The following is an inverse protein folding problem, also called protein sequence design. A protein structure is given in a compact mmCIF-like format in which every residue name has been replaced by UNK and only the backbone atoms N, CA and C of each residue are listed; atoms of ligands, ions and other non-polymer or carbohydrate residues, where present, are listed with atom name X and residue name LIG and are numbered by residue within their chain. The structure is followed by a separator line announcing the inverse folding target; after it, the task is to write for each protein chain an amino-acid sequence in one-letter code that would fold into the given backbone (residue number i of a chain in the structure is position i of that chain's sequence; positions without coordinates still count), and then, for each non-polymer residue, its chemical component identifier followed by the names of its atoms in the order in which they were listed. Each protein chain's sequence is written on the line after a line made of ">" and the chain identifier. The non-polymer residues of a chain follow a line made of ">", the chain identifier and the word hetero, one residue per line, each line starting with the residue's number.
data_IF_381412372039
#
_entry.id   IF_381412372039
#
_cell.length_a   1.000
_cell.length_b   1.000
_cell.length_c   1.000
_cell.angle_alpha   90.00
_cell.angle_beta   90.00
_cell.angle_gamma   90.00
#
_symmetry.space_group_name_H-M   'P 1'
#
loop_
_entity.id
_entity.type
_entity.pdbx_description
1 polymer ?
#
# COMPACT_ATOMS: atom_id res chain seq x y z
N UNK A 1 60.47 -30.48 14.85
CA UNK A 1 59.09 -29.98 14.96
C UNK A 1 58.78 -29.57 13.67
N UNK A 2 57.88 -29.87 12.56
CA UNK A 2 57.21 -29.42 11.14
C UNK A 2 56.21 -28.38 11.37
N UNK A 3 56.71 -27.04 11.26
CA UNK A 3 55.38 -26.12 11.69
C UNK A 3 54.35 -26.29 10.64
N UNK A 4 52.94 -26.45 11.01
CA UNK A 4 52.09 -27.11 10.05
C UNK A 4 51.55 -25.60 9.59
N UNK A 5 51.78 -25.17 7.92
CA UNK A 5 51.87 -24.25 7.10
C UNK A 5 50.19 -24.69 7.04
N UNK A 6 49.27 -23.68 7.74
CA UNK A 6 47.97 -23.66 7.13
C UNK A 6 47.91 -23.37 5.66
N UNK A 7 47.28 -23.89 5.18
CA UNK A 7 46.77 -23.90 4.03
C UNK A 7 46.17 -22.86 3.63
N UNK A 8 46.52 -21.76 2.13
CA UNK A 8 45.47 -20.25 2.16
C UNK A 8 44.22 -20.87 1.52
N UNK A 9 44.35 -21.98 1.27
CA UNK A 9 42.84 -22.04 0.93
C UNK A 9 41.61 -22.68 1.86
N UNK A 10 42.18 -22.89 2.79
CA UNK A 10 41.35 -23.14 3.78
C UNK A 10 40.74 -21.51 4.59
N UNK A 11 41.32 -20.72 4.44
CA UNK A 11 40.75 -19.35 5.31
C UNK A 11 40.31 -18.88 3.72
N UNK A 12 40.35 -19.00 2.68
CA UNK A 12 39.31 -18.54 1.39
C UNK A 12 38.20 -19.06 1.38
N UNK A 13 38.37 -20.63 1.60
CA UNK A 13 37.02 -21.44 1.84
C UNK A 13 35.92 -20.85 2.87
N UNK A 14 36.52 -20.37 4.08
CA UNK A 14 35.93 -20.05 5.45
C UNK A 14 35.15 -18.48 4.83
N UNK A 15 36.02 -17.51 4.55
CA UNK A 15 36.11 -16.19 4.19
C UNK A 15 34.48 -16.69 2.87
N UNK A 16 34.91 -17.13 1.74
CA UNK A 16 33.35 -17.64 1.05
C UNK A 16 32.06 -18.06 1.73
N UNK A 17 32.40 -18.67 2.44
CA UNK A 17 31.46 -19.52 3.11
C UNK A 17 30.54 -18.28 4.02
N UNK A 18 31.16 -17.09 4.65
CA UNK A 18 30.84 -16.46 6.13
C UNK A 18 30.21 -15.23 5.00
N UNK A 19 30.45 -15.04 3.76
CA UNK A 19 29.86 -14.36 2.85
C UNK A 19 28.99 -15.02 2.48
N UNK A 20 28.59 -16.00 1.50
CA UNK A 20 27.64 -16.71 1.42
C UNK A 20 26.42 -16.83 2.52
N UNK A 21 26.83 -16.90 3.74
CA UNK A 21 25.64 -17.02 4.82
C UNK A 21 25.13 -15.79 5.07
N UNK A 22 26.00 -14.19 5.45
CA UNK A 22 25.78 -12.99 5.21
C UNK A 22 24.88 -12.52 4.43
N UNK A 23 25.10 -12.65 2.91
CA UNK A 23 24.32 -12.51 1.89
C UNK A 23 22.88 -13.25 1.85
N UNK A 24 22.59 -15.08 2.26
CA UNK A 24 21.75 -15.54 2.97
C UNK A 24 20.38 -14.65 3.98
N UNK A 25 21.42 -14.31 5.07
CA UNK A 25 20.66 -13.87 5.93
C UNK A 25 20.04 -12.31 5.56
N UNK A 26 20.66 -11.32 4.74
CA UNK A 26 20.63 -10.43 4.04
C UNK A 26 19.26 -10.42 3.19
N UNK A 27 19.29 -11.50 2.76
CA UNK A 27 18.01 -11.92 1.52
C UNK A 27 16.74 -12.01 2.13
N UNK A 28 17.03 -13.00 3.24
CA UNK A 28 16.21 -13.28 4.45
C UNK A 28 15.47 -12.10 4.86
N UNK A 29 16.20 -11.22 5.57
CA UNK A 29 15.69 -9.85 6.25
C UNK A 29 14.77 -8.91 5.40
N UNK A 30 15.08 -8.71 3.85
CA UNK A 30 14.61 -8.36 2.72
C UNK A 30 13.28 -8.60 2.35
N UNK A 31 13.19 -10.22 2.68
CA UNK A 31 11.79 -10.82 2.15
C UNK A 31 11.15 -10.43 3.49
N UNK A 32 11.43 -10.60 4.52
CA UNK A 32 10.01 -10.41 5.59
C UNK A 32 9.74 -8.87 5.77
N UNK A 33 11.07 -7.92 5.43
CA UNK A 33 10.41 -6.46 5.70
C UNK A 33 9.84 -6.27 3.98
N UNK A 34 9.88 -6.90 2.75
CA UNK A 34 8.33 -7.12 1.88
C UNK A 34 7.77 -7.35 2.09
N UNK A 35 7.49 -8.79 3.01
CA UNK A 35 5.77 -9.02 3.25
C UNK A 35 5.26 -7.88 4.48
N UNK A 36 6.04 -7.99 4.91
CA UNK A 36 5.63 -6.79 6.22
C UNK A 36 4.70 -5.06 5.34
N UNK A 37 5.60 -5.31 4.43
CA UNK A 37 5.29 -3.96 3.12
C UNK A 37 4.39 -3.97 2.41
N UNK A 38 4.05 -5.02 1.89
CA UNK A 38 3.20 -5.40 1.24
C UNK A 38 1.61 -5.90 2.34
N UNK A 39 1.57 -6.41 3.39
CA UNK A 39 0.75 -6.07 4.03
C UNK A 39 0.18 -5.00 4.45
N UNK A 40 1.25 -4.03 4.83
CA UNK A 40 1.13 -2.73 5.39
C UNK A 40 0.36 -1.91 3.87
N UNK A 41 0.80 -2.18 2.85
CA UNK A 41 0.09 -1.44 1.63
C UNK A 41 -0.76 -1.99 1.17
N UNK A 42 -1.71 -3.35 2.13
CA UNK A 42 -3.21 -3.57 1.65
C UNK A 42 -2.75 -4.47 0.29
N UNK A 43 -1.52 -5.06 0.08
CA UNK A 43 -1.81 -5.47 -1.72
C UNK A 43 -2.67 -6.95 -1.42
N UNK A 44 -2.85 -7.79 -0.52
CA UNK A 44 -3.68 -8.76 -0.54
C UNK A 44 -4.99 -8.57 -0.63
N UNK A 45 -5.64 -7.47 0.15
CA UNK A 45 -7.09 -6.98 -0.16
C UNK A 45 -7.08 -6.61 -1.47
N UNK A 46 -6.41 -5.88 -2.22
CA UNK A 46 -6.77 -5.74 -3.86
C UNK A 46 -6.48 -7.12 -4.87
N UNK A 47 -5.19 -8.20 -4.76
CA UNK A 47 -4.85 -8.21 -5.12
C UNK A 47 -5.39 -9.87 -5.35
N UNK A 48 -6.39 -10.24 -4.63
CA UNK A 48 -7.01 -11.65 -3.97
C UNK A 48 -8.48 -11.36 -4.42
N UNK A 49 -8.80 -12.13 -5.40
CA UNK A 49 -10.55 -12.31 -5.38
C UNK A 49 -11.23 -13.24 -4.13
N UNK A 50 -12.03 -12.83 -3.95
CA UNK A 50 -12.97 -13.62 -3.17
C UNK A 50 -13.16 -15.16 -3.34
N UNK A 51 -12.49 -16.08 -2.27
CA UNK A 51 -12.15 -17.26 -2.55
C UNK A 51 -11.23 -17.83 -3.77
N UNK A 52 -10.31 -16.76 -4.22
CA UNK A 52 -8.96 -16.91 -4.91
C UNK A 52 -7.70 -17.08 -4.63
N UNK A 53 -6.84 -17.72 -5.23
CA UNK A 53 -5.18 -17.75 -4.94
C UNK A 53 -5.15 -16.01 -4.20
N UNK A 54 -4.02 -16.21 -3.30
CA UNK A 54 -3.15 -14.92 -2.90
C UNK A 54 -2.47 -14.31 -4.15
N UNK A 55 -2.85 -13.01 -4.19
CA UNK A 55 -2.01 -12.46 -4.89
C UNK A 55 -2.07 -12.84 -6.44
N UNK A 56 -3.16 -13.45 -6.70
CA UNK A 56 -3.44 -14.18 -8.39
C UNK A 56 -4.03 -13.08 -9.18
N UNK A 57 -4.68 -11.95 -8.46
CA UNK A 57 -5.80 -10.59 -8.99
C UNK A 57 -7.17 -11.26 -9.26
N UNK A 58 -7.91 -10.86 -10.22
CA UNK A 58 -8.89 -11.28 -9.90
C UNK A 58 -10.22 -10.45 -9.43
N UNK A 59 -9.92 -9.57 -8.36
CA UNK A 59 -10.55 -9.11 -7.16
C UNK A 59 -11.58 -7.83 -8.33
N UNK A 60 -12.75 -7.49 -8.37
CA UNK A 60 -13.59 -6.69 -9.07
C UNK A 60 -13.64 -5.62 -8.00
N UNK A 61 -13.07 -4.30 -8.23
CA UNK A 61 -13.36 -2.75 -8.10
C UNK A 61 -13.92 -2.39 -8.71
N UNK A 62 -15.42 -2.07 -7.69
CA UNK A 62 -16.86 -1.05 -8.00
C UNK A 62 -15.85 0.27 -8.01
N UNK A 63 -16.28 0.98 -9.11
CA UNK A 63 -15.94 2.48 -9.23
C UNK A 63 -17.49 3.44 -9.80
N UNK A 64 -17.53 4.82 -9.30
CA UNK A 64 -18.67 5.28 -10.65
C UNK A 64 -18.21 5.08 -12.41
N UNK A 65 -16.92 4.85 -12.45
CA UNK A 65 -15.84 5.27 -13.93
C UNK A 65 -16.68 3.49 -14.86
N UNK A 66 -17.32 2.47 -13.68
CA UNK A 66 -16.95 0.96 -14.33
C UNK A 66 -16.59 0.26 -13.47
N UNK A 67 -16.00 -1.26 -13.57
CA UNK A 67 -15.94 -2.27 -13.02
C UNK A 67 -14.34 -2.31 -13.23
N UNK A 68 -12.71 -2.35 -12.52
CA UNK A 68 -11.76 -2.49 -12.48
C UNK A 68 -11.21 -4.06 -11.77
N UNK A 69 -10.49 -4.58 -12.42
CA UNK A 69 -10.15 -5.88 -12.06
C UNK A 69 -8.87 -5.96 -12.15
N UNK A 70 -8.07 -6.23 -10.38
CA UNK A 70 -6.96 -6.52 -9.97
C UNK A 70 -6.42 -7.53 -11.22
N UNK A 71 -4.99 -7.23 -11.05
CA UNK A 71 -3.98 -8.23 -11.94
C UNK A 71 -3.38 -9.26 -11.12
N UNK A 72 -2.83 -9.80 -11.74
CA UNK A 72 -2.48 -10.75 -10.92
C UNK A 72 -0.47 -10.24 -11.48
N UNK A 73 -0.19 -10.37 -9.56
CA UNK A 73 1.26 -9.85 -9.17
C UNK A 73 2.03 -11.05 -8.68
N UNK A 74 1.48 -11.95 -8.37
CA UNK A 74 2.79 -13.15 -8.10
C UNK A 74 3.45 -13.63 -9.62
N UNK A 75 4.89 -13.77 -9.39
CA UNK A 75 6.30 -13.93 -10.10
C UNK A 75 5.72 -15.11 -11.30
N UNK A 76 4.59 -15.21 -11.79
CA UNK A 76 3.96 -16.00 -12.74
C UNK A 76 4.54 -15.21 -14.26
N UNK A 77 6.03 -15.92 -15.02
CA UNK A 77 6.56 -15.11 -15.80
C UNK A 77 5.16 -15.25 -17.39
N UNK A 78 4.24 -15.53 -17.04
CA UNK A 78 3.17 -15.42 -18.43
C UNK A 78 2.05 -14.37 -18.08
N UNK A 79 1.37 -14.51 -16.80
CA UNK A 79 0.05 -14.02 -16.26
C UNK A 79 0.40 -13.09 -15.29
N UNK A 80 1.71 -12.97 -14.46
CA UNK A 80 1.92 -12.48 -13.24
C UNK A 80 3.31 -11.49 -13.39
N UNK A 81 3.84 -10.97 -12.53
CA UNK A 81 5.08 -10.12 -12.97
C UNK A 81 6.66 -10.65 -12.59
N UNK A 82 6.59 -12.11 -13.08
CA UNK A 82 7.96 -12.68 -13.05
C UNK A 82 8.61 -12.47 -14.19
N UNK A 83 8.41 -11.87 -15.28
CA UNK A 83 9.22 -11.34 -16.02
C UNK A 83 10.11 -9.14 -15.59
N UNK A 84 9.12 -9.00 -14.74
CA UNK A 84 9.60 -7.52 -14.86
C UNK A 84 11.13 -7.24 -13.86
N UNK A 85 11.75 -6.24 -14.51
CA UNK A 85 12.87 -5.34 -14.07
C UNK A 85 12.60 -4.84 -12.98
N UNK A 86 13.41 -4.69 -12.06
CA UNK A 86 13.52 -3.83 -10.97
C UNK A 86 12.90 -2.10 -11.16
N UNK A 87 13.37 -1.84 -12.43
CA UNK A 87 12.54 -0.68 -13.04
C UNK A 87 11.53 -0.41 -13.58
N UNK A 88 10.92 -1.48 -14.45
CA UNK A 88 9.59 -2.04 -14.50
C UNK A 88 9.07 -1.83 -13.15
N UNK A 89 9.41 -2.49 -12.32
CA UNK A 89 8.53 -2.63 -10.72
C UNK A 89 7.99 -1.40 -10.76
N UNK A 90 9.49 -0.68 -10.08
CA UNK A 90 9.13 0.58 -9.67
C UNK A 90 8.34 1.78 -10.36
N UNK A 91 8.63 1.74 -11.79
CA UNK A 91 7.96 2.90 -12.48
C UNK A 91 6.16 2.29 -12.23
N UNK A 92 6.22 0.77 -12.44
CA UNK A 92 4.82 0.62 -12.31
C UNK A 92 4.14 0.64 -11.13
N UNK A 93 4.46 0.94 -10.04
CA UNK A 93 4.23 1.34 -8.62
C UNK A 93 4.27 2.49 -8.17
N UNK A 94 5.07 3.31 -8.72
CA UNK A 94 5.05 4.85 -8.56
C UNK A 94 5.00 5.86 -9.36
N UNK A 95 5.34 5.47 -10.47
CA UNK A 95 4.57 5.93 -11.50
C UNK A 95 3.33 5.82 -12.10
N UNK A 96 2.30 5.05 -12.40
CA UNK A 96 1.45 4.05 -12.66
C UNK A 96 1.93 3.90 -14.50
N UNK A 97 2.61 3.49 -14.23
CA UNK A 97 3.12 2.93 -16.20
C UNK A 97 3.45 1.69 -16.15
N UNK A 98 2.79 0.75 -17.06
CA UNK A 98 3.32 -0.65 -17.22
C UNK A 98 3.97 -0.49 -18.29
N UNK A 99 5.03 -1.88 -17.89
CA UNK A 99 6.01 -2.39 -18.62
C UNK A 99 6.60 -1.65 -19.75
N UNK A 100 4.69 -1.76 -20.64
CA UNK A 100 4.55 -1.43 -22.37
C UNK A 100 4.93 0.10 -22.33
N UNK A 101 4.86 0.99 -21.08
CA UNK A 101 4.48 2.05 -21.13
C UNK A 101 3.08 2.97 -21.35
N UNK A 102 1.99 1.61 -20.68
CA UNK A 102 0.79 2.45 -21.11
C UNK A 102 0.36 3.10 -19.18
N UNK A 103 -0.27 4.30 -19.44
CA UNK A 103 -0.81 4.61 -17.88
C UNK A 103 -1.45 3.57 -17.48
N UNK A 104 -1.79 3.42 -16.28
CA UNK A 104 -2.81 2.78 -14.91
C UNK A 104 -3.84 3.64 -14.71
N UNK A 105 -4.86 2.88 -14.58
CA UNK A 105 -6.08 3.73 -14.03
C UNK A 105 -5.64 4.28 -12.43
N UNK A 106 -6.17 5.26 -11.97
CA UNK A 106 -5.96 5.62 -10.26
C UNK A 106 -6.51 4.75 -9.67
N UNK A 107 -7.36 4.07 -9.51
CA UNK A 107 -7.77 3.00 -9.05
C UNK A 107 -6.96 1.89 -8.18
N UNK A 108 -5.84 2.25 -8.94
CA UNK A 108 -4.16 1.55 -8.29
C UNK A 108 -3.41 2.86 -8.17
N UNK A 109 -2.94 2.98 -6.64
CA UNK A 109 -3.04 3.52 -5.91
C UNK A 109 -1.66 4.55 -5.93
N UNK A 110 -1.13 4.35 -6.93
CA UNK A 110 0.03 4.79 -7.72
C UNK A 110 0.30 6.83 -7.43
N UNK A 111 -0.75 7.65 -6.59
CA UNK A 111 -0.55 8.44 -6.47
C UNK A 111 -0.06 9.10 -4.80
N UNK A 112 -0.43 7.65 -4.42
CA UNK A 112 0.17 7.77 -2.50
C UNK A 112 1.64 6.84 -2.94
N UNK A 113 1.84 5.61 -3.78
CA UNK A 113 2.97 4.69 -4.03
C UNK A 113 4.01 5.65 -4.74
N UNK A 114 3.59 6.79 -5.33
CA UNK A 114 5.07 7.66 -5.60
C UNK A 114 5.70 8.08 -4.45
N UNK A 115 5.35 7.83 -3.42
CA UNK A 115 6.09 8.33 -1.96
C UNK A 115 7.02 7.28 -1.14
N UNK A 116 6.70 5.88 -1.71
CA UNK A 116 7.19 4.73 -1.43
C UNK A 116 8.62 5.14 -1.59
N UNK A 117 10.09 4.81 -0.94
CA UNK A 117 10.89 4.61 -0.91
C UNK A 117 11.56 3.33 -2.01
N UNK A 118 12.69 3.92 -2.80
CA UNK A 118 13.43 2.98 -3.53
C UNK A 118 13.32 1.30 -3.33
N UNK A 119 14.03 1.17 -1.86
CA UNK A 119 14.30 0.64 -0.83
C UNK A 119 13.54 -0.37 -0.58
N UNK A 120 12.08 0.00 0.16
CA UNK A 120 10.51 -0.42 0.12
C UNK A 120 9.73 -0.95 -1.18
N UNK A 121 9.87 -0.64 -2.20
CA UNK A 121 9.87 -0.69 -3.33
C UNK A 121 10.50 -2.02 -3.73
N UNK A 122 11.85 -2.23 -3.90
CA UNK A 122 12.48 -3.52 -4.43
C UNK A 122 12.33 -4.86 -3.08
N UNK A 123 12.04 -4.12 -1.83
CA UNK A 123 11.79 -5.15 -0.94
C UNK A 123 10.39 -5.68 -1.25
N UNK A 124 9.13 -5.23 -1.42
CA UNK A 124 8.00 -5.53 -1.57
C UNK A 124 8.18 -6.18 -2.90
N UNK A 125 8.88 -5.47 -4.40
CA UNK A 125 9.37 -6.78 -5.45
C UNK A 125 10.03 -8.13 -4.77
N UNK A 126 11.20 -8.33 -3.79
CA UNK A 126 11.77 -9.33 -3.53
C UNK A 126 10.80 -10.16 -2.93
N UNK A 127 10.07 -9.78 -1.78
CA UNK A 127 8.77 -10.44 -1.39
C UNK A 127 8.02 -11.31 -2.08
N UNK A 128 7.73 -10.72 -2.98
CA UNK A 128 6.17 -10.88 -3.89
C UNK A 128 7.33 -12.21 -5.17
N UNK A 129 8.36 -11.97 -5.54
CA UNK A 129 9.17 -12.81 -6.03
C UNK A 129 9.64 -14.38 -5.50
N UNK A 130 9.76 -13.95 -3.87
CA UNK A 130 9.85 -15.09 -3.17
C UNK A 130 8.25 -16.26 -3.15
N UNK A 131 7.29 -15.49 -3.57
CA UNK A 131 6.12 -16.35 -3.80
C UNK A 131 6.11 -17.70 -4.37
N UNK A 132 5.17 -17.94 -4.38
CA UNK A 132 4.68 -19.50 -5.42
C UNK A 132 4.09 -18.40 -6.55
N UNK A 133 4.37 -18.76 -8.09
CA UNK A 133 3.97 -18.93 -9.33
C UNK A 133 2.42 -19.15 -9.56
N UNK A 134 1.52 -18.24 -9.53
CA UNK A 134 0.18 -18.74 -9.93
C UNK A 134 -0.25 -18.19 -11.31
N UNK A 135 -0.39 -19.03 -11.50
CA UNK A 135 -1.11 -19.08 -13.78
C UNK A 135 -2.34 -18.86 -13.82
N UNK A 136 -2.78 -17.36 -13.87
CA UNK A 136 -4.28 -16.88 -13.65
C UNK A 136 -4.04 -15.33 -14.74
N UNK A 137 -4.84 -15.98 -15.62
CA UNK A 137 -5.13 -14.45 -16.70
C UNK A 137 -5.71 -13.68 -15.95
N UNK A 138 -5.33 -12.58 -16.61
CA UNK A 138 -5.73 -11.18 -16.21
C UNK A 138 -7.12 -10.69 -16.72
N UNK A 139 -7.92 -10.47 -15.94
CA UNK A 139 -9.18 -9.85 -16.45
C UNK A 139 -9.39 -8.80 -16.99
N UNK A 140 -10.38 -8.69 -18.08
CA UNK A 140 -9.96 -6.87 -18.71
C UNK A 140 -11.08 -6.29 -18.23
N UNK A 141 -10.71 -5.27 -17.86
CA UNK A 141 -11.04 -4.18 -17.43
C UNK A 141 -12.62 -4.51 -17.59
N UNK A 142 -13.91 -3.48 -17.39
CA UNK A 142 -15.38 -3.05 -17.61
C UNK A 142 -15.43 -1.68 -17.47
N UNK A 143 -15.41 -0.67 -18.22
CA UNK A 143 -15.19 0.23 -18.07
C UNK A 143 -15.64 0.88 -19.35
N UNK A 144 -16.55 1.69 -19.53
CA UNK A 144 -17.31 2.24 -20.62
C UNK A 144 -16.85 3.47 -21.38
N UNK A 145 -16.72 3.83 -22.99
CA UNK A 145 -15.85 5.30 -23.56
C UNK A 145 -16.78 5.95 -22.39
N UNK A 146 -16.14 7.31 -22.07
CA UNK A 146 -14.49 7.62 -22.91
C UNK A 146 -13.65 7.19 -21.58
N UNK A 147 -14.06 6.85 -20.74
CA UNK A 147 -13.31 6.39 -19.47
C UNK A 147 -12.06 4.66 -19.38
N UNK A 148 -12.63 4.24 -20.71
CA UNK A 148 -11.63 3.20 -20.81
C UNK A 148 -10.69 3.95 -21.79
N UNK A 149 -10.08 5.22 -22.05
CA UNK A 149 -9.34 5.28 -23.06
C UNK A 149 -8.21 6.27 -21.96
N UNK A 150 -7.10 4.66 -22.45
CA UNK A 150 -5.79 5.31 -21.79
C UNK A 150 -5.08 6.48 -21.82
N UNK A 151 -5.33 7.23 -23.38
CA UNK A 151 -4.91 8.35 -23.43
C UNK A 151 -5.03 9.63 -22.18
N UNK A 152 -6.39 9.67 -22.13
CA UNK A 152 -7.23 10.50 -21.22
C UNK A 152 -6.79 10.37 -19.84
N UNK A 153 -5.53 9.50 -18.99
CA UNK A 153 -4.72 9.18 -18.03
C UNK A 153 -3.47 10.01 -18.11
N UNK A 154 -3.42 10.52 -18.98
CA UNK A 154 -2.18 11.27 -19.36
C UNK A 154 -2.40 12.98 -18.79
N UNK A 155 -4.06 13.29 -19.50
CA UNK A 155 -4.47 14.34 -18.97
C UNK A 155 -4.46 14.29 -17.48
N UNK A 156 -5.27 13.05 -17.08
CA UNK A 156 -5.68 12.74 -15.48
C UNK A 156 -4.07 12.99 -14.80
N UNK A 157 -3.18 12.68 -15.31
CA UNK A 157 -1.89 12.94 -14.77
C UNK A 157 -1.19 14.10 -14.21
N UNK A 158 -1.48 14.59 -15.53
CA UNK A 158 -1.18 15.90 -15.41
C UNK A 158 -1.83 16.99 -14.72
N UNK A 159 -3.15 16.86 -14.54
CA UNK A 159 -3.82 18.05 -14.11
C UNK A 159 -3.62 17.25 -12.21
N UNK A 160 -3.19 16.30 -11.58
CA UNK A 160 -4.01 15.65 -10.61
C UNK A 160 -2.63 14.33 -9.87
N UNK A 161 -1.61 14.55 -10.65
CA UNK A 161 -0.58 13.74 -9.94
C UNK A 161 0.67 14.39 -9.97
N UNK A 162 1.32 14.31 -8.76
CA UNK A 162 2.48 14.64 -8.27
C UNK A 162 3.40 13.68 -8.22
N UNK A 163 4.20 13.34 -8.90
CA UNK A 163 5.62 12.10 -8.41
C UNK A 163 6.42 13.09 -7.44
N UNK A 164 7.15 12.01 -6.63
CA UNK A 164 8.37 12.41 -5.56
C UNK A 164 8.01 11.53 -4.62
N UNK A 165 9.67 11.15 -4.51
CA UNK A 165 9.62 10.38 -3.28
C UNK A 165 8.71 10.97 -2.28
N UNK A 166 8.92 10.32 -0.53
CA UNK A 166 8.45 10.86 0.62
C UNK A 166 9.57 11.71 0.99
N UNK A 167 9.45 12.71 1.44
CA UNK A 167 10.05 13.72 1.88
C UNK A 167 9.58 14.10 3.81
N UNK A 168 10.57 13.59 4.57
CA UNK A 168 10.22 14.27 6.10
C UNK A 168 10.24 15.43 6.37
N UNK A 169 9.31 15.73 7.76
CA UNK A 169 9.33 17.40 7.70
C UNK A 169 10.94 17.29 8.82
N UNK A 170 11.56 18.19 8.49
CA UNK A 170 12.45 18.23 9.32
C UNK A 170 12.42 19.18 10.89
N UNK A 171 11.21 19.39 10.90
CA UNK A 171 10.81 20.41 12.28
C UNK A 171 9.40 19.40 12.94
N UNK A 172 9.31 18.04 12.24
CA UNK A 172 8.82 17.29 12.99
C UNK A 172 9.58 16.11 13.90
N UNK A 173 9.28 14.99 14.95
CA UNK A 173 9.80 13.91 15.37
C UNK A 173 9.88 12.93 14.09
N UNK A 174 10.89 11.94 14.60
CA UNK A 174 10.87 10.81 13.74
C UNK A 174 9.39 9.52 13.64
N UNK A 175 8.62 10.08 15.13
CA UNK A 175 7.55 9.35 14.70
C UNK A 175 6.73 9.57 13.88
N UNK A 176 6.50 11.17 13.69
CA UNK A 176 5.65 11.30 13.37
C UNK A 176 5.88 11.71 11.83
N UNK A 177 7.10 11.42 11.27
CA UNK A 177 7.37 11.48 9.80
C UNK A 177 7.80 10.06 9.40
N UNK A 178 7.67 8.72 10.31
CA UNK A 178 7.14 7.27 10.38
C UNK A 178 5.71 7.21 10.03
N UNK A 179 4.73 8.00 10.96
CA UNK A 179 3.08 7.80 10.87
C UNK A 179 3.01 8.55 9.37
N UNK A 180 3.81 10.00 9.04
CA UNK A 180 3.39 10.49 7.74
C UNK A 180 3.72 9.47 6.73
N UNK A 181 4.55 8.37 6.51
CA UNK A 181 4.88 7.67 5.09
C UNK A 181 4.18 6.67 5.18
N UNK A 182 3.54 6.24 6.59
CA UNK A 182 2.32 4.50 6.10
C UNK A 182 1.60 5.45 6.10
N UNK A 183 0.77 6.31 6.64
CA UNK A 183 -0.08 7.24 6.28
C UNK A 183 -0.98 7.52 4.55
N UNK A 184 0.30 8.37 4.06
CA UNK A 184 -0.04 9.16 2.95
C UNK A 184 0.91 8.14 1.76
N UNK A 185 2.01 7.08 2.60
CA UNK A 185 2.68 6.59 1.31
C UNK A 185 1.84 5.28 1.03
N UNK A 186 2.27 3.93 1.96
CA UNK A 186 2.11 3.02 1.78
C UNK A 186 1.04 1.97 2.18
N UNK A 187 -0.11 2.84 3.41
CA UNK A 187 -1.23 2.09 3.85
C UNK A 187 -2.08 3.40 3.22
N UNK A 188 -1.60 4.19 2.48
CA UNK A 188 -2.69 4.80 2.00
C UNK A 188 -3.80 5.53 1.93
N UNK A 189 -4.36 5.69 3.37
CA UNK A 189 -5.70 5.89 4.03
C UNK A 189 -6.34 6.91 3.15
N UNK A 190 -5.67 8.18 2.68
CA UNK A 190 -6.23 8.91 1.81
C UNK A 190 -7.05 8.07 0.65
N UNK A 191 -6.94 7.49 0.52
CA UNK A 191 -7.18 7.07 -1.13
C UNK A 191 -8.77 6.60 -0.96
N UNK A 192 -9.12 6.23 0.86
CA UNK A 192 -10.38 5.45 1.09
C UNK A 192 -11.12 6.94 2.10
N UNK A 193 -10.61 7.78 2.71
CA UNK A 193 -10.72 8.61 3.31
C UNK A 193 -10.89 10.00 3.18
N UNK A 194 -10.50 10.22 2.27
CA UNK A 194 -10.61 11.32 1.28
C UNK A 194 -11.46 11.97 0.19
N UNK A 195 -12.78 12.55 -0.17
CA UNK A 195 -13.95 12.44 -0.63
C UNK A 195 -12.81 12.83 -2.19
N UNK A 196 -13.65 12.33 -3.60
CA UNK A 196 -12.91 12.55 -4.72
C UNK A 196 -14.38 13.48 -5.35
N UNK A 197 -13.40 13.93 -6.46
CA UNK A 197 -13.96 15.10 -7.22
C UNK A 197 -14.56 14.61 -8.34
N UNK A 198 -15.15 15.23 -9.81
CA UNK A 198 -15.97 14.28 -10.48
C UNK A 198 -15.43 13.26 -11.70
N UNK A 199 -13.97 13.97 -11.39
CA UNK A 199 -13.01 13.25 -12.13
C UNK A 199 -12.13 11.76 -11.51
N UNK A 200 -12.16 11.92 -10.07
CA UNK A 200 -11.85 10.29 -9.20
C UNK A 200 -10.92 11.05 -8.47
N UNK A 201 -9.90 12.01 -8.38
CA UNK A 201 -8.99 12.88 -7.71
C UNK A 201 -9.51 12.96 -6.69
N UNK A 202 -8.76 12.49 -5.32
CA UNK A 202 -8.84 13.48 -4.04
C UNK A 202 -9.12 14.99 -4.25
N UNK A 203 -9.84 15.02 -3.11
CA UNK A 203 -9.94 17.04 -2.57
C UNK A 203 -8.81 17.18 -1.94
N UNK A 204 -8.24 18.45 -2.77
CA UNK A 204 -7.23 18.90 -1.58
C UNK A 204 -8.42 19.81 -0.40
N UNK A 205 -7.58 19.77 0.36
CA UNK A 205 -7.75 20.38 1.73
C UNK A 205 -8.91 19.90 2.72
N UNK A 206 -9.28 18.54 2.29
CA UNK A 206 -10.31 17.62 2.75
C UNK A 206 -9.24 15.89 2.90
N UNK A 207 -8.60 16.00 3.04
CA UNK A 207 -7.56 15.04 3.33
C UNK A 207 -7.63 14.36 4.94
N UNK A 208 -8.60 13.01 5.04
CA UNK A 208 -9.13 11.98 5.82
C UNK A 208 -9.91 12.66 6.66
N UNK A 209 -11.12 13.34 5.87
CA UNK A 209 -12.37 14.04 5.85
C UNK A 209 -13.71 13.11 5.61
N UNK A 210 -13.20 11.88 5.37
CA UNK A 210 -14.17 10.48 5.02
C UNK A 210 -14.69 10.92 3.52
N UNK A 211 -15.98 9.91 3.40
CA UNK A 211 -16.78 10.15 1.55
C UNK A 211 -17.90 9.39 1.74
N UNK A 212 -18.95 9.86 1.00
CA UNK A 212 -20.06 8.89 0.92
C UNK A 212 -19.77 7.93 0.08
N UNK A 213 -19.12 8.12 -0.81
CA UNK A 213 -18.77 7.28 -2.12
C UNK A 213 -17.02 6.49 -1.77
N UNK A 214 -17.38 5.69 -0.96
CA UNK A 214 -15.94 4.60 -0.57
C UNK A 214 -16.01 3.36 -1.53
N UNK A 215 -15.30 2.39 -1.46
CA UNK A 215 -15.10 1.39 -2.04
C UNK A 215 -16.57 0.85 -1.74
N UNK A 216 -17.12 -0.13 -3.02
CA UNK A 216 -18.54 -0.60 -3.51
C UNK A 216 -19.49 0.26 -2.74
N UNK A 217 -19.01 1.67 -2.28
CA UNK A 217 -20.42 2.30 -2.61
C UNK A 217 -20.48 2.76 -0.82
N UNK A 218 -19.83 2.20 -0.01
CA UNK A 218 -19.40 2.27 1.47
C UNK A 218 -19.33 3.55 1.98
N UNK A 219 -20.02 3.95 2.71
CA UNK A 219 -19.48 5.21 4.13
C UNK A 219 -17.89 5.01 4.43
N UNK A 220 -17.37 5.49 4.34
CA UNK A 220 -16.12 5.96 4.94
C UNK A 220 -15.76 7.23 5.49
N UNK A 221 -15.58 6.67 6.80
CA UNK A 221 -15.61 8.01 7.84
C UNK A 221 -14.59 8.82 8.26
N UNK A 222 -14.81 10.14 8.57
CA UNK A 222 -13.95 10.66 8.93
C UNK A 222 -12.96 10.47 9.93
N UNK A 223 -11.63 10.58 9.43
CA UNK A 223 -10.51 10.48 10.50
C UNK A 223 -9.93 11.40 10.89
N UNK A 224 -10.00 12.53 10.94
CA UNK A 224 -9.34 13.99 10.86
C UNK A 224 -9.41 13.75 13.00
N UNK A 225 -8.94 14.63 13.51
CA UNK A 225 -9.43 14.82 14.74
C UNK A 225 -10.25 15.85 14.84
N UNK A 226 -11.79 15.56 14.63
CA UNK A 226 -12.53 16.24 14.77
C UNK A 226 -13.51 15.60 16.09
N UNK A 227 -13.86 16.59 16.60
CA UNK A 227 -14.58 15.60 18.24
C UNK A 227 -15.63 15.27 17.53
N UNK A 228 -16.65 15.91 16.69
CA UNK A 228 -17.80 15.66 16.73
C UNK A 228 -18.23 14.82 15.34
N UNK A 229 -17.13 14.88 14.59
CA UNK A 229 -17.57 14.04 13.34
C UNK A 229 -16.26 13.27 13.00
N UNK A 230 -15.30 13.25 13.39
CA UNK A 230 -14.03 12.21 13.25
C UNK A 230 -13.65 11.55 14.21
N UNK A 231 -12.36 11.27 14.52
CA UNK A 231 -11.82 10.84 16.08
C UNK A 231 -11.28 11.51 16.90
N UNK A 232 -11.72 12.54 16.51
CA UNK A 232 -11.27 13.90 17.89
C UNK A 232 -11.56 13.59 19.56
N UNK A 233 -12.55 12.42 19.90
CA UNK A 233 -12.76 11.98 21.41
C UNK A 233 -12.20 10.60 21.24
N UNK A 234 -11.67 10.13 20.44
CA UNK A 234 -11.05 9.31 20.93
C UNK A 234 -9.23 9.13 21.25
N UNK A 235 -8.99 8.57 22.72
CA UNK A 235 -7.80 8.47 23.20
C UNK A 235 -6.72 8.06 22.27
N UNK A 236 -5.23 7.86 22.75
CA UNK A 236 -4.16 7.13 21.29
C UNK A 236 -4.73 6.02 21.75
N UNK A 237 -4.92 5.56 22.88
CA UNK A 237 -5.10 3.66 23.07
C UNK A 237 -5.99 3.41 22.26
N UNK A 238 -7.21 3.73 22.30
CA UNK A 238 -8.66 3.70 21.09
C UNK A 238 -8.06 3.65 19.52
N UNK A 239 -7.12 4.48 19.16
CA UNK A 239 -6.98 4.55 17.75
C UNK A 239 -5.44 3.69 17.39
N UNK A 240 -4.63 3.16 18.39
CA UNK A 240 -3.69 1.82 18.89
C UNK A 240 -4.50 0.40 18.16
N UNK A 241 -5.69 0.33 19.30
CA UNK A 241 -6.27 -1.02 19.55
C UNK A 241 -7.18 -1.07 18.06
N UNK A 242 -8.05 -0.14 17.96
CA UNK A 242 -9.01 -0.11 16.68
C UNK A 242 -7.57 -0.55 15.45
N UNK A 243 -6.86 0.35 15.06
CA UNK A 243 -5.96 -0.33 14.10
C UNK A 243 -5.33 -1.56 14.01
N UNK A 244 -5.26 -2.19 15.10
CA UNK A 244 -4.55 -3.42 15.73
C UNK A 244 -5.93 -4.70 15.41
N UNK A 245 -7.22 -4.03 16.03
CA UNK A 245 -8.20 -5.32 16.11
C UNK A 245 -9.71 -5.17 15.20
N UNK A 246 -9.64 -3.88 15.02
CA UNK A 246 -10.86 -3.09 14.16
C UNK A 246 -12.35 -3.42 15.56
N UNK A 247 -11.43 -3.34 16.42
CA UNK A 247 -12.50 -2.55 17.53
C UNK A 247 -12.81 -1.28 18.04
N UNK A 248 -13.70 -0.72 18.18
CA UNK A 248 -14.23 0.78 18.29
C UNK A 248 -14.32 0.92 19.57
N UNK A 249 -13.92 2.19 20.35
CA UNK A 249 -14.34 2.46 21.80
C UNK A 249 -15.32 2.23 22.34
N UNK A 250 -16.41 2.28 21.27
CA UNK A 250 -18.27 1.61 21.81
C UNK A 250 -17.92 0.39 21.11
N UNK A 251 -17.08 -0.98 21.51
CA UNK A 251 -17.28 -2.30 21.42
C UNK A 251 -17.91 -2.80 20.19
N UNK A 252 -17.72 -1.64 19.25
CA UNK A 252 -18.10 -2.45 17.69
C UNK A 252 -17.43 -2.76 16.66
N UNK A 253 -17.48 -3.65 15.95
CA UNK A 253 -16.46 -4.44 15.40
C UNK A 253 -16.43 -3.61 14.21
N UNK A 254 -16.22 -3.07 13.31
CA UNK A 254 -15.74 -2.43 12.15
C UNK A 254 -15.48 -3.89 10.67
N UNK A 255 -16.53 -3.20 9.80
CA UNK A 255 -17.47 -3.98 8.92
C UNK A 255 -16.66 -3.28 7.33
N UNK A 256 -16.93 -4.46 6.59
CA UNK A 256 -16.99 -3.70 4.98
C UNK A 256 -15.57 -3.97 4.73
N UNK A 257 -14.71 -2.76 3.29
CA UNK A 257 -13.68 -2.96 3.11
C UNK A 257 -12.57 -2.94 4.11
N UNK A 258 -12.64 -1.58 5.45
CA UNK A 258 -11.95 -1.37 6.51
C UNK A 258 -11.35 -2.70 7.05
N UNK A 259 -12.43 -3.77 7.14
CA UNK A 259 -12.31 -5.22 8.33
C UNK A 259 -11.29 -5.65 7.66
N UNK A 260 -10.48 -5.92 6.27
CA UNK A 260 -10.04 -6.29 5.50
C UNK A 260 -8.52 -5.40 5.38
N UNK A 261 -8.25 -4.23 5.51
CA UNK A 261 -7.48 -3.43 5.75
C UNK A 261 -6.97 -4.00 7.23
N UNK A 262 -7.75 -4.10 7.92
CA UNK A 262 -7.19 -4.32 9.83
C UNK A 262 -6.67 -5.79 9.69
N UNK A 263 -7.67 -6.72 9.41
CA UNK A 263 -7.47 -8.15 9.01
C UNK A 263 -6.31 -8.73 7.93
N UNK A 264 -6.13 -8.20 7.07
CA UNK A 264 -5.04 -8.36 6.15
C UNK A 264 -3.79 -7.57 6.31
N UNK A 265 -3.70 -6.78 6.55
CA UNK A 265 -2.91 -5.37 6.80
C UNK A 265 -2.30 -5.00 8.11
N UNK A 266 -3.34 -4.19 8.91
CA UNK A 266 -2.65 -3.31 9.78
C UNK A 266 -2.35 -4.01 10.96
N UNK A 267 -3.07 -5.11 11.39
CA UNK A 267 -3.12 -6.27 12.79
C UNK A 267 -1.50 -6.35 12.70
N UNK A 268 -1.12 -6.53 11.51
CA UNK A 268 0.58 -7.19 11.45
C UNK A 268 1.59 -5.69 11.52
N UNK A 269 1.06 -4.81 11.95
CA UNK A 269 2.02 -3.26 12.13
C UNK A 269 3.09 -3.87 13.24
N UNK A 270 3.65 -3.79 13.28
CA UNK A 270 4.63 -3.24 14.78
C UNK A 270 3.62 -2.38 15.89
N UNK A 271 4.06 -2.16 17.05
CA UNK A 271 3.25 -1.34 17.97
C UNK A 271 3.56 0.09 17.55
N UNK A 272 4.83 0.22 17.47
CA UNK A 272 5.71 1.63 17.33
C UNK A 272 5.58 1.68 15.66
N UNK A 273 4.75 1.64 14.56
CA UNK A 273 3.92 1.53 13.59
C UNK A 273 2.98 2.35 13.93
N UNK A 274 1.66 1.11 14.35
CA UNK A 274 0.50 1.60 15.29
C UNK A 274 0.71 2.90 15.61
N UNK A 275 1.34 3.04 16.96
CA UNK A 275 1.86 4.46 17.31
C UNK A 275 1.91 5.55 16.33
N UNK A 276 3.14 5.29 15.76
CA UNK A 276 3.33 6.56 14.50
C UNK A 276 1.95 6.92 13.83
N UNK A 277 1.64 5.81 13.51
CA UNK A 277 0.02 6.31 12.25
C UNK A 277 -0.71 7.11 13.36
N UNK A 278 -1.02 6.85 14.28
CA UNK A 278 -1.66 7.38 15.27
C UNK A 278 -1.30 8.86 15.91
N UNK A 279 -0.48 9.27 16.20
CA UNK A 279 0.44 10.39 16.29
C UNK A 279 0.58 11.31 14.99
N UNK A 280 0.65 10.79 14.22
CA UNK A 280 0.23 11.56 12.92
C UNK A 280 -1.36 12.00 12.22
N UNK A 281 -2.04 10.87 12.80
CA UNK A 281 -3.55 11.01 12.55
C UNK A 281 -4.44 12.31 13.39
N UNK A 282 -3.58 11.86 14.61
CA UNK A 282 -3.94 13.45 15.67
C UNK A 282 -3.62 14.24 15.45
N UNK A 283 -2.45 14.67 14.59
CA UNK A 283 -2.17 15.58 14.31
C UNK A 283 -2.67 16.36 13.63
N UNK A 284 -3.25 15.99 12.98
CA UNK A 284 -3.54 16.80 11.53
C UNK A 284 -4.64 17.24 11.54
N UNK A 285 -4.87 18.53 11.31
CA UNK A 285 -6.39 19.57 10.89
C UNK A 285 -7.32 18.90 11.20
N UNK A 286 -8.31 19.26 11.95
CA UNK A 286 -9.68 19.18 12.54
C UNK A 286 -10.54 19.59 11.55
N UNK A 287 -11.49 18.52 10.67
CA UNK A 287 -11.93 18.97 9.27
C UNK A 287 -13.68 18.68 10.06
N UNK A 288 -14.87 19.40 10.06
CA UNK A 288 -15.86 19.30 10.33
C UNK A 288 -16.55 18.61 9.30
N UNK A 289 -16.53 17.40 9.25
CA UNK A 289 -17.35 17.02 7.52
C UNK A 289 -18.69 15.79 8.20
N UNK A 290 -19.91 15.40 8.34
CA UNK A 290 -20.35 14.55 8.91
C UNK A 290 -20.22 13.43 7.54
N UNK A 291 -20.30 12.68 7.14
CA UNK A 291 -20.53 11.68 6.17
C UNK A 291 -21.65 10.42 6.17
N UNK A 292 -22.70 11.51 5.38
CA UNK A 292 -23.99 10.95 5.17
C UNK A 292 -24.29 10.45 3.84
N UNK A 293 -25.10 8.80 3.75
CA UNK A 293 -25.39 8.45 1.91
C UNK A 293 -25.87 9.63 1.27
N UNK A 294 -25.68 9.99 0.41
CA UNK A 294 -26.07 10.86 -0.61
C UNK A 294 -27.62 9.66 -1.04
N UNK A 295 -28.70 10.79 -1.16
CA UNK A 295 -29.71 10.76 -1.21
C UNK A 295 -30.72 10.72 -3.03
#
# INVERSE_FOLDING_TARGET
>A
MPALRQTPCVAAALVLLLAALAAAAAEEDTVKRGEYLVRAGGCCSCHTAPGGQKLAGGRALKTPFGTFYSPNITPDPKTGIGRWTDAQFQRALRQGVSPEGTNYFPVFPYPSFTRITDSDALAIKVYLFSLPAVHQENRPHDVAFPFSWRLLQTGWKLLFFSPGPFEPKPDRSAVYNRGAYLVTALAHCGECHTPRNLLGATRSGQQLAGTPDGPDGELVPNITPDPATGIGKWDKEDVVEFLRTGMTPEQSRVKGAMREVVEDGLKYLSEDDLEAITDYLLAQPAIVRSVTRRK
#
